data_IF_042254061801
#
_entry.id   IF_042254061801
#
_cell.length_a   1.000
_cell.length_b   1.000
_cell.length_c   1.000
_cell.angle_alpha   90.00
_cell.angle_beta   90.00
_cell.angle_gamma   90.00
#
_symmetry.space_group_name_H-M   'P 1'
#
loop_
_entity.id
_entity.type
_entity.pdbx_description
1 polymer ?
#
# COMPACT_ATOMS: atom_id res chain seq x y z
N UNK A 1 -0.80 4.43 3.95
CA UNK A 1 -1.86 5.51 3.92
C UNK A 1 -1.92 6.83 5.07
N UNK A 2 -2.29 7.41 4.81
CA UNK A 2 -2.14 8.35 6.10
C UNK A 2 -3.47 7.87 6.92
N UNK A 3 -2.74 8.19 7.93
CA UNK A 3 -3.62 7.57 9.29
C UNK A 3 -5.15 8.62 9.83
N UNK A 4 -4.75 9.45 9.40
CA UNK A 4 -5.61 10.57 10.05
C UNK A 4 -7.01 10.75 9.06
N UNK A 5 -6.19 11.38 7.81
CA UNK A 5 -7.45 11.36 6.49
C UNK A 5 -7.93 9.72 6.37
N UNK A 6 -7.55 8.58 6.52
CA UNK A 6 -8.45 7.32 6.04
C UNK A 6 -8.91 6.87 7.57
N UNK A 7 -8.40 7.43 8.77
CA UNK A 7 -9.24 7.18 10.19
C UNK A 7 -10.77 8.08 9.87
N UNK A 8 -10.32 9.31 9.32
CA UNK A 8 -11.76 9.81 9.51
C UNK A 8 -12.94 9.78 8.62
N UNK A 9 -12.12 9.04 7.04
CA UNK A 9 -13.47 8.61 6.31
C UNK A 9 -13.86 7.03 6.79
N UNK A 10 -12.93 6.45 7.14
CA UNK A 10 -13.35 5.33 8.10
C UNK A 10 -14.25 5.10 9.01
N UNK A 11 -14.33 6.72 10.13
CA UNK A 11 -15.39 6.54 11.15
C UNK A 11 -16.71 7.24 10.93
N UNK A 12 -16.25 8.05 9.31
CA UNK A 12 -18.08 8.77 8.83
C UNK A 12 -18.46 7.31 8.14
N UNK A 13 -17.89 6.51 8.16
CA UNK A 13 -18.31 5.52 7.28
C UNK A 13 -18.80 3.93 8.49
N UNK A 14 -18.66 4.39 9.59
CA UNK A 14 -18.77 3.75 11.12
C UNK A 14 -18.08 2.00 10.92
N UNK A 15 -16.52 2.33 10.18
CA UNK A 15 -15.54 1.29 10.08
C UNK A 15 -15.04 1.60 10.98
N UNK A 16 -15.19 0.41 12.05
CA UNK A 16 -14.01 0.28 13.31
C UNK A 16 -13.00 -0.52 12.95
N UNK A 17 -11.79 0.26 13.77
CA UNK A 17 -10.44 0.12 13.77
C UNK A 17 -9.78 -0.13 14.82
N UNK A 18 -8.75 -0.72 15.12
CA UNK A 18 -7.83 -0.60 16.39
C UNK A 18 -6.58 -0.12 16.25
N UNK A 19 -6.13 0.30 15.47
CA UNK A 19 -4.48 0.13 14.92
C UNK A 19 -4.55 0.90 13.61
N UNK A 20 -3.07 1.58 13.06
CA UNK A 20 -2.95 1.42 11.65
C UNK A 20 -2.56 0.23 10.88
N UNK A 21 -2.37 -1.49 11.43
CA UNK A 21 -2.40 -2.03 10.58
C UNK A 21 -3.30 -2.57 10.74
N UNK A 22 -4.12 -2.78 11.36
CA UNK A 22 -5.50 -3.21 11.28
C UNK A 22 -6.70 -1.95 10.38
N UNK A 23 -6.35 -0.90 10.17
CA UNK A 23 -6.89 0.11 9.37
C UNK A 23 -6.58 -0.30 7.83
N UNK A 24 -5.39 -0.45 8.17
CA UNK A 24 -4.54 -0.81 6.22
C UNK A 24 -4.38 -1.73 5.63
N UNK A 25 -5.14 -2.70 6.64
CA UNK A 25 -5.45 -4.52 5.99
C UNK A 25 -7.01 -4.36 5.63
N UNK A 26 -7.69 -3.32 6.10
CA UNK A 26 -8.87 -3.32 5.57
C UNK A 26 -9.45 -3.51 4.40
N UNK A 27 -10.83 -4.39 4.29
CA UNK A 27 -11.16 -4.60 2.47
C UNK A 27 -11.85 -2.92 2.08
N UNK A 28 -12.59 -2.52 2.87
CA UNK A 28 -12.76 -1.08 2.48
C UNK A 28 -11.78 0.06 2.51
N UNK A 29 -10.72 -0.12 2.88
CA UNK A 29 -9.49 0.73 2.43
C UNK A 29 -8.86 0.24 1.35
N UNK A 30 -8.59 -1.02 1.23
CA UNK A 30 -8.37 -1.36 -0.05
C UNK A 30 -9.07 -1.38 -1.75
N UNK A 31 -10.20 -1.17 -1.22
CA UNK A 31 -11.23 -0.68 -1.99
C UNK A 31 -11.33 0.85 -2.78
N UNK A 32 -11.20 1.35 -1.69
CA UNK A 32 -10.91 3.09 -1.77
C UNK A 32 -9.57 3.37 -2.41
N UNK A 33 -8.38 3.03 -1.99
CA UNK A 33 -7.40 3.21 -2.78
C UNK A 33 -7.58 2.57 -4.11
N UNK A 34 -7.99 1.47 -4.10
CA UNK A 34 -8.19 1.13 -5.76
C UNK A 34 -8.66 1.74 -7.07
N UNK A 35 -10.17 2.93 -6.31
CA UNK A 35 -10.74 3.13 -6.95
C UNK A 35 -10.25 4.65 -7.20
N UNK A 36 -9.45 5.23 -6.35
CA UNK A 36 -8.40 6.01 -6.83
C UNK A 36 -7.32 5.73 -7.66
N UNK A 37 -6.81 4.48 -7.53
CA UNK A 37 -5.75 3.69 -8.58
C UNK A 37 -6.34 4.04 -10.26
N UNK A 38 -7.67 3.21 -10.08
CA UNK A 38 -8.14 2.84 -11.85
C UNK A 38 -8.84 4.61 -12.08
N UNK A 39 -8.78 5.61 -11.39
CA UNK A 39 -9.44 6.95 -11.83
C UNK A 39 -7.65 7.54 -12.38
N UNK A 40 -7.02 7.23 -11.71
CA UNK A 40 -5.45 7.79 -11.95
C UNK A 40 -4.86 6.81 -13.46
N UNK A 41 -5.38 5.73 -14.02
CA UNK A 41 -5.34 4.75 -14.70
C UNK A 41 -5.81 5.31 -16.21
N UNK A 42 -7.07 5.52 -15.84
CA UNK A 42 -7.60 6.24 -16.62
C UNK A 42 -7.41 7.68 -17.06
N UNK A 43 -6.82 8.77 -16.51
CA UNK A 43 -6.32 9.94 -16.88
C UNK A 43 -4.97 9.63 -17.62
N UNK A 44 -4.40 8.61 -17.22
CA UNK A 44 -3.05 8.06 -18.37
C UNK A 44 -3.31 7.43 -19.28
N UNK A 45 -4.36 7.04 -20.03
CA UNK A 45 -5.05 6.89 -21.54
C UNK A 45 -4.59 8.54 -22.31
N UNK A 46 -5.01 9.00 -22.00
CA UNK A 46 -4.96 10.67 -22.35
C UNK A 46 -3.37 11.22 -23.27
N UNK A 47 -2.79 10.51 -22.69
CA UNK A 47 -1.42 10.47 -23.01
C UNK A 47 -0.87 9.43 -23.37
N UNK A 48 -0.46 9.61 -24.59
CA UNK A 48 0.16 8.68 -25.52
C UNK A 48 1.60 7.89 -24.74
N UNK A 49 2.40 8.78 -24.03
CA UNK A 49 3.74 8.58 -23.76
C UNK A 49 3.89 7.75 -22.28
N UNK A 50 2.36 8.14 -21.51
CA UNK A 50 2.38 7.29 -20.00
C UNK A 50 0.63 6.11 -20.28
N UNK A 51 0.30 6.05 -21.61
CA UNK A 51 -0.71 5.20 -21.46
C UNK A 51 -0.13 3.59 -20.94
N UNK A 52 1.09 3.40 -21.46
CA UNK A 52 1.94 2.06 -20.70
C UNK A 52 2.03 2.00 -19.39
N UNK A 53 2.14 3.32 -18.27
CA UNK A 53 2.76 3.56 -17.36
C UNK A 53 1.43 2.96 -15.96
N UNK A 54 0.42 2.45 -16.29
CA UNK A 54 -0.71 2.00 -15.42
C UNK A 54 -0.33 0.73 -14.50
N UNK A 55 -0.97 1.39 -13.37
CA UNK A 55 -0.44 0.51 -12.26
C UNK A 55 -1.60 -0.50 -12.64
N UNK A 56 -0.90 -2.11 -12.68
CA UNK A 56 -1.31 -2.97 -12.79
C UNK A 56 -2.14 -3.73 -11.22
N UNK A 57 -1.08 -3.44 -10.49
CA UNK A 57 -1.04 -4.72 -8.96
C UNK A 57 -0.37 -3.68 -8.16
N UNK A 58 -1.19 -3.65 -6.80
CA UNK A 58 -0.58 -2.84 -5.70
C UNK A 58 -1.09 -3.38 -4.38
N UNK A 59 -0.41 -2.56 -2.89
CA UNK A 59 -0.55 -3.53 -1.76
C UNK A 59 -0.38 -2.01 -1.31
N UNK A 60 -0.73 -2.32 0.26
CA UNK A 60 -0.90 -1.53 0.95
C UNK A 60 -0.20 -2.19 2.48
N UNK A 61 1.30 -1.00 2.49
CA UNK A 61 1.80 -1.87 3.61
C UNK A 61 1.07 -1.90 5.22
N UNK A 62 1.72 -2.60 5.71
CA UNK A 62 0.94 -2.76 6.87
C UNK A 62 1.28 -1.80 8.18
N UNK A 63 2.45 -0.76 8.12
CA UNK A 63 3.16 0.01 8.89
C UNK A 63 3.86 1.04 8.02
N UNK A 64 3.58 2.34 8.70
CA UNK A 64 4.47 2.96 8.10
C UNK A 64 6.08 3.14 7.74
N UNK A 65 6.46 4.08 6.48
CA UNK A 65 8.00 3.76 6.47
C UNK A 65 8.32 4.37 7.33
N UNK A 66 9.43 4.21 8.05
CA UNK A 66 10.46 5.15 9.33
C UNK A 66 11.75 4.96 9.19
N UNK A 67 12.38 6.37 9.42
CA UNK A 67 13.37 6.74 8.68
C UNK A 67 14.60 6.21 9.88
N UNK A 68 13.89 5.93 11.05
CA UNK A 68 15.00 4.80 12.06
C UNK A 68 15.30 3.40 11.66
N UNK A 69 14.29 2.76 10.54
CA UNK A 69 14.14 1.74 10.61
C UNK A 69 15.09 1.78 8.82
N UNK A 70 16.25 2.97 8.73
CA UNK A 70 16.26 3.36 7.36
C UNK A 70 15.82 3.06 6.12
N UNK A 71 14.40 2.81 6.23
CA UNK A 71 13.47 3.03 5.11
C UNK A 71 13.28 4.37 4.22
N UNK A 72 13.78 5.39 4.57
CA UNK A 72 13.20 6.41 4.13
C UNK A 72 14.04 7.41 4.82
N UNK A 73 14.62 8.37 4.16
CA UNK A 73 15.51 9.76 5.03
C UNK A 73 14.56 10.37 5.80
N UNK A 74 15.31 11.35 6.67
CA UNK A 74 14.25 12.13 7.62
C UNK A 74 13.88 13.17 6.77
N UNK A 75 13.94 13.13 5.68
CA UNK A 75 13.18 14.19 4.67
C UNK A 75 12.11 13.39 3.76
N UNK A 76 11.84 12.29 3.88
CA UNK A 76 10.94 11.42 3.81
C UNK A 76 11.44 11.13 1.89
N UNK A 77 12.57 10.66 1.86
CA UNK A 77 12.87 10.43 0.38
C UNK A 77 13.26 8.59 0.08
N UNK A 78 12.20 7.91 -0.18
CA UNK A 78 12.63 6.80 0.12
C UNK A 78 13.97 5.98 -0.15
N UNK A 79 14.11 4.62 0.47
CA UNK A 79 15.71 4.30 0.03
C UNK A 79 15.76 2.73 -0.73
N UNK A 80 15.22 3.03 -1.77
CA UNK A 80 15.05 2.01 -2.77
C UNK A 80 15.61 0.75 -2.81
N UNK A 81 16.83 0.64 -2.35
CA UNK A 81 17.85 -0.45 -2.58
C UNK A 81 17.74 -1.09 -1.01
N UNK A 82 17.54 -0.18 0.15
CA UNK A 82 16.73 -0.92 1.59
C UNK A 82 15.47 -1.75 1.34
N UNK A 83 14.76 -0.94 0.84
CA UNK A 83 13.06 -1.29 0.22
C UNK A 83 13.04 -2.37 -0.26
N UNK A 84 14.43 -2.49 -1.58
CA UNK A 84 13.79 -3.78 -2.05
C UNK A 84 14.42 -5.09 -1.64
N UNK A 85 15.14 -4.76 -0.98
CA UNK A 85 15.68 -6.41 0.48
C UNK A 85 14.89 -6.36 1.25
N UNK A 86 14.50 -5.36 1.98
CA UNK A 86 13.33 -5.49 3.50
C UNK A 86 12.08 -5.92 2.95
N UNK A 87 11.95 -5.74 2.06
CA UNK A 87 10.38 -5.96 1.47
C UNK A 87 10.27 -7.15 -0.02
N UNK A 88 11.29 -7.59 -0.32
CA UNK A 88 11.48 -8.83 -1.39
C UNK A 88 10.35 -10.04 -1.52
N UNK A 89 9.97 -10.35 -0.69
CA UNK A 89 8.45 -11.52 -0.41
C UNK A 89 7.57 -10.09 -0.89
N UNK A 90 7.19 -9.32 -0.69
CA UNK A 90 6.06 -8.18 -0.96
C UNK A 90 6.06 -7.55 -2.29
N UNK A 91 7.24 -7.34 -2.77
CA UNK A 91 7.61 -6.68 -4.42
C UNK A 91 7.07 -8.25 -5.23
N UNK A 92 7.64 -9.56 -4.97
CA UNK A 92 7.79 -11.00 -5.63
C UNK A 92 6.47 -11.18 -5.59
N UNK A 93 5.80 -10.59 -4.67
CA UNK A 93 4.41 -10.83 -4.54
C UNK A 93 3.47 -9.76 -5.58
N UNK A 94 3.91 -8.87 -5.85
CA UNK A 94 3.01 -7.63 -7.16
C UNK A 94 3.71 -8.00 -8.90
N UNK A 95 4.76 -9.05 -8.87
CA UNK A 95 5.12 -9.41 -9.98
C UNK A 95 4.71 -10.82 -10.12
N UNK A 96 4.19 -11.95 -9.21
CA UNK A 96 3.75 -13.23 -9.03
C UNK A 96 2.14 -13.46 -9.15
N UNK A 97 1.54 -14.34 -8.60
CA UNK A 97 0.19 -15.08 -8.44
C UNK A 97 0.14 -14.78 -7.19
N UNK A 98 0.26 -14.74 -6.44
CA UNK A 98 0.10 -14.54 -4.82
C UNK A 98 -1.08 -13.79 -4.86
N UNK A 99 -2.56 -13.96 -4.00
CA UNK A 99 -2.69 -12.61 -3.76
C UNK A 99 -2.73 -12.25 -2.14
N UNK A 100 -2.22 -12.53 -1.72
CA UNK A 100 -1.89 -12.06 -0.50
C UNK A 100 -0.31 -12.63 0.20
N UNK A 101 0.15 -12.21 1.24
CA UNK A 101 1.86 -12.23 1.93
C UNK A 101 1.54 -12.36 3.27
N UNK A 102 1.88 -12.90 4.07
CA UNK A 102 2.02 -13.23 5.68
C UNK A 102 2.95 -12.59 5.84
N UNK A 103 3.33 -11.64 6.80
CA UNK A 103 4.56 -10.57 7.15
C UNK A 103 4.54 -10.28 8.70
N UNK A 104 6.08 -11.15 9.20
CA UNK A 104 6.17 -10.37 10.61
C UNK A 104 7.32 -9.17 10.96
N UNK A 105 6.74 -8.13 11.20
CA UNK A 105 7.34 -6.82 11.30
C UNK A 105 7.19 -6.74 13.30
N UNK A 106 8.85 -6.56 13.23
CA UNK A 106 8.99 -5.95 14.51
C UNK A 106 8.53 -4.68 14.32
N UNK A 107 7.55 -4.30 15.60
CA UNK A 107 7.09 -2.94 15.78
C UNK A 107 8.07 -2.18 17.07
N UNK A 108 8.91 -1.15 17.51
CA UNK A 108 8.97 -0.58 18.15
C UNK A 108 7.85 0.81 18.90
N UNK A 109 6.76 0.02 19.82
CA UNK A 109 6.13 1.09 20.29
C UNK A 109 6.66 2.21 20.98
N UNK A 110 5.89 3.11 20.99
CA UNK A 110 6.37 4.50 21.93
C UNK A 110 6.80 4.96 22.83
N UNK A 111 6.53 3.56 23.67
CA UNK A 111 7.07 3.81 25.02
C UNK A 111 8.60 2.99 25.14
N UNK A 112 8.96 2.42 24.07
CA UNK A 112 10.18 1.61 23.72
C UNK A 112 10.26 0.20 23.73
N UNK A 113 9.07 -0.63 23.74
CA UNK A 113 9.03 -1.77 23.79
C UNK A 113 8.42 -2.33 22.37
N UNK A 114 9.28 -3.45 21.80
CA UNK A 114 9.57 -4.08 20.86
C UNK A 114 8.55 -4.93 20.54
N UNK A 115 7.56 -5.32 20.11
CA UNK A 115 6.44 -6.37 19.52
C UNK A 115 6.61 -6.97 18.16
N UNK A 116 6.17 -8.19 17.74
CA UNK A 116 6.25 -8.65 16.73
C UNK A 116 4.86 -8.64 16.16
N UNK A 117 4.50 -7.76 14.80
CA UNK A 117 2.89 -7.69 14.22
C UNK A 117 2.97 -8.62 13.29
N UNK A 118 2.32 -8.96 13.15
CA UNK A 118 1.49 -10.21 12.22
C UNK A 118 0.48 -9.44 11.35
N UNK A 119 0.98 -9.33 9.83
CA UNK A 119 -0.30 -8.84 8.58
C UNK A 119 -0.55 -9.33 7.62
N UNK A 120 -1.61 -9.60 7.61
CA UNK A 120 -1.50 -10.69 6.14
C UNK A 120 -1.49 -9.03 5.19
N UNK A 121 -0.69 -9.08 4.15
CA UNK A 121 -1.11 -7.56 3.19
C UNK A 121 -1.15 -8.40 1.79
N UNK A 122 -2.71 -8.07 1.31
CA UNK A 122 -3.17 -8.38 0.27
C UNK A 122 -2.91 -7.48 -0.56
N UNK A 123 -2.24 -8.18 -1.69
CA UNK A 123 -2.23 -7.88 -3.43
C UNK A 123 -3.65 -7.78 -4.19
N UNK A 124 -3.37 -6.35 -4.36
CA UNK A 124 -4.93 -5.82 -5.05
C UNK A 124 -4.72 -5.51 -6.54
N UNK A 125 -5.50 -5.94 -7.49
CA UNK A 125 -5.17 -6.12 -8.81
C UNK A 125 -6.43 -4.81 -9.05
N UNK A 126 -6.07 -4.20 -9.93
CA UNK A 126 -6.65 -3.32 -10.51
C UNK A 126 -7.24 -3.88 -12.45
N UNK A 127 -8.33 -3.12 -12.61
CA UNK A 127 -8.79 -3.19 -14.04
C UNK A 127 -7.46 -2.14 -14.25
N UNK A 128 -7.33 -2.59 -15.79
CA UNK A 128 -6.21 -1.53 -16.46
C UNK A 128 -7.37 -0.71 -17.34
N UNK A 129 -7.18 0.40 -17.60
CA UNK A 129 -8.19 1.28 -18.30
C UNK A 129 -7.62 1.15 -19.54
N UNK A 130 -8.62 0.26 -20.48
CA UNK A 130 -8.19 0.30 -21.77
C UNK A 130 -9.04 1.40 -22.54
N UNK A 131 -7.81 1.55 -23.70
CA UNK A 131 -8.53 2.74 -24.75
C UNK A 131 -9.62 2.07 -25.83
N UNK A 132 -10.41 3.15 -25.91
CA UNK A 132 -11.43 2.49 -27.02
C UNK A 132 -11.21 2.22 -28.08
N UNK A 133 -11.74 1.23 -28.95
CA UNK A 133 -10.91 1.09 -29.93
C UNK A 133 -10.80 1.96 -31.33
N UNK A 134 -10.09 2.19 -31.93
CA UNK A 134 -9.55 3.15 -33.12
C UNK A 134 -10.48 3.31 -34.18
#
# INVERSE_FOLDING_TARGET
>A
IDLTAVGNWAERRNIAYTSYTDLSQKPEVAALIRQEVERVNASLLDDAALRDAQIRKFLILHKELDPDDEEITRTRKVRRGYIAQKYAPLIEALYGDRDQVEVEARVTYEDGRTGMVRANVRICETAPAEAPPR
#
